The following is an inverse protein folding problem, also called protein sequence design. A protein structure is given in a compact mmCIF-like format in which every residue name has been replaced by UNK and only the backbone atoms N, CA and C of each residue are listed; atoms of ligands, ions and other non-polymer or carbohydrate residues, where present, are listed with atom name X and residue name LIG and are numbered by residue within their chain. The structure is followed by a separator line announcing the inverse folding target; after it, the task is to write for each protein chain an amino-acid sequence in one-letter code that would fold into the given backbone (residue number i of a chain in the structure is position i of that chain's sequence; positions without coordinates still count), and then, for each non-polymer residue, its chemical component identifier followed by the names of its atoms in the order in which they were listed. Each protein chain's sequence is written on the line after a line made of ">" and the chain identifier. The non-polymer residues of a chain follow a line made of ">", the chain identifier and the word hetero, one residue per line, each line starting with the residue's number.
data_IF_081359395645
#
_entry.id   IF_081359395645
#
_cell.length_a   1.000
_cell.length_b   1.000
_cell.length_c   1.000
_cell.angle_alpha   90.00
_cell.angle_beta   90.00
_cell.angle_gamma   90.00
#
_symmetry.space_group_name_H-M   'P 1'
#
loop_
_entity.id
_entity.type
_entity.pdbx_description
1 polymer ?
#
# COMPACT_ATOMS: atom_id res chain seq x y z
N UNK A 1 -85.84 -47.38 -19.39
CA UNK A 1 -84.35 -47.27 -19.31
C UNK A 1 -83.22 -45.89 -19.40
N UNK A 2 -83.21 -45.06 -18.36
CA UNK A 2 -82.72 -43.88 -18.95
C UNK A 2 -81.15 -44.41 -18.00
N UNK A 3 -80.22 -44.57 -18.96
CA UNK A 3 -78.79 -44.75 -18.62
C UNK A 3 -78.42 -43.00 -18.22
N UNK A 4 -77.79 -42.83 -16.94
CA UNK A 4 -77.26 -41.27 -16.72
C UNK A 4 -76.11 -41.65 -16.92
N UNK A 5 -74.99 -40.73 -17.62
CA UNK A 5 -73.83 -40.91 -18.10
C UNK A 5 -73.43 -39.26 -16.99
N UNK A 6 -72.31 -39.83 -16.17
CA UNK A 6 -71.86 -39.36 -15.16
C UNK A 6 -70.65 -38.14 -15.69
N UNK A 7 -70.33 -37.27 -16.14
CA UNK A 7 -69.19 -36.74 -16.59
C UNK A 7 -68.45 -36.00 -15.39
N UNK A 8 -67.24 -36.64 -15.08
CA UNK A 8 -66.34 -36.12 -14.35
C UNK A 8 -65.57 -34.93 -14.59
N UNK A 9 -65.65 -33.94 -14.24
CA UNK A 9 -64.27 -32.59 -14.63
C UNK A 9 -63.18 -32.95 -13.51
N UNK A 10 -62.28 -32.89 -14.16
CA UNK A 10 -61.20 -32.98 -13.41
C UNK A 10 -60.54 -31.32 -13.57
N UNK A 11 -60.79 -30.95 -12.50
CA UNK A 11 -59.90 -29.47 -12.35
C UNK A 11 -58.20 -29.94 -12.24
N UNK A 12 -57.39 -29.46 -12.98
CA UNK A 12 -56.41 -29.72 -13.48
C UNK A 12 -56.33 -28.33 -11.94
N UNK A 13 -55.53 -28.30 -11.11
CA UNK A 13 -54.82 -26.95 -10.06
C UNK A 13 -53.46 -27.17 -10.23
N UNK A 14 -53.13 -26.36 -11.47
CA UNK A 14 -51.71 -25.67 -11.94
C UNK A 14 -51.16 -25.05 -10.62
N UNK A 15 -50.36 -26.07 -10.12
CA UNK A 15 -49.34 -25.68 -8.77
C UNK A 15 -48.56 -24.56 -9.85
N UNK A 16 -48.19 -23.70 -9.11
CA UNK A 16 -47.30 -22.49 -9.59
C UNK A 16 -46.10 -22.94 -8.81
N UNK A 17 -45.16 -23.68 -9.41
CA UNK A 17 -43.76 -23.55 -8.69
C UNK A 17 -43.20 -22.38 -8.63
N UNK A 18 -43.31 -21.62 -7.51
CA UNK A 18 -42.55 -20.39 -7.20
C UNK A 18 -41.27 -21.11 -6.57
N UNK A 19 -39.69 -20.57 -7.67
CA UNK A 19 -38.80 -20.25 -7.88
C UNK A 19 -38.11 -19.07 -6.59
N UNK A 20 -37.76 -20.26 -5.50
CA UNK A 20 -36.93 -19.48 -4.67
C UNK A 20 -35.63 -18.84 -5.11
N UNK A 21 -35.07 -17.83 -4.90
CA UNK A 21 -33.68 -17.50 -5.27
C UNK A 21 -32.90 -17.29 -3.71
N UNK A 22 -32.00 -18.38 -3.62
CA UNK A 22 -31.12 -18.16 -2.41
C UNK A 22 -29.90 -17.80 -2.73
N UNK A 23 -29.58 -15.98 -1.89
CA UNK A 23 -28.33 -15.45 -2.24
C UNK A 23 -26.98 -16.02 -1.39
N UNK A 24 -26.17 -16.18 -1.27
CA UNK A 24 -25.06 -16.96 -0.65
C UNK A 24 -24.15 -15.66 -0.71
N UNK A 25 -23.96 -15.37 0.37
CA UNK A 25 -22.53 -14.42 0.71
C UNK A 25 -21.36 -14.75 0.87
N UNK A 26 -19.94 -14.44 0.27
CA UNK A 26 -18.98 -14.05 0.77
C UNK A 26 -18.13 -13.18 1.07
N UNK A 27 -16.65 -12.96 1.92
CA UNK A 27 -16.10 -11.66 1.98
C UNK A 27 -14.88 -12.90 1.90
N UNK A 28 -13.82 -12.24 1.23
CA UNK A 28 -12.30 -12.51 1.15
C UNK A 28 -11.51 -11.76 1.85
N UNK A 29 -11.10 -12.05 2.92
CA UNK A 29 -9.97 -10.81 3.36
C UNK A 29 -8.42 -10.54 2.42
N UNK A 30 -8.13 -9.42 2.57
CA UNK A 30 -6.79 -9.07 1.39
C UNK A 30 -5.33 -10.32 1.84
N UNK A 31 -5.43 -10.29 0.83
CA UNK A 31 -3.66 -11.25 0.75
C UNK A 31 -2.33 -10.42 1.00
N UNK A 32 -2.71 -9.30 1.16
CA UNK A 32 -1.45 -8.13 1.77
C UNK A 32 -1.49 -7.78 2.75
N UNK A 33 -0.16 -7.71 3.47
CA UNK A 33 -0.33 -6.91 4.99
C UNK A 33 1.07 -5.85 4.84
N UNK A 34 0.51 -4.89 5.37
CA UNK A 34 1.94 -4.36 5.40
C UNK A 34 2.33 -3.70 7.08
N UNK A 35 3.86 -3.92 7.14
CA UNK A 35 4.05 -3.71 8.62
C UNK A 35 5.11 -2.78 8.48
N UNK A 36 5.32 -2.02 9.33
CA UNK A 36 6.39 -1.02 9.82
C UNK A 36 7.54 -2.57 10.87
N UNK A 37 8.51 -2.14 9.99
CA UNK A 37 9.78 -3.29 10.18
C UNK A 37 10.31 -2.19 11.33
N UNK A 38 10.89 -0.81 10.06
CA UNK A 38 12.13 0.03 11.47
C UNK A 38 11.49 1.58 11.11
N UNK A 39 11.76 2.12 12.10
CA UNK A 39 11.26 3.29 12.19
C UNK A 39 12.44 4.43 11.47
N UNK A 40 11.93 5.39 10.82
CA UNK A 40 13.30 6.36 10.13
C UNK A 40 13.51 7.62 11.45
N UNK A 41 14.84 7.32 10.91
CA UNK A 41 15.82 9.11 11.70
C UNK A 41 16.28 9.77 11.12
N UNK A 42 15.78 11.08 11.12
CA UNK A 42 16.53 11.64 10.07
C UNK A 42 17.87 12.34 11.06
N UNK A 43 19.18 12.06 10.38
CA UNK A 43 20.51 12.73 11.06
C UNK A 43 20.25 14.31 10.33
N UNK A 44 21.04 15.24 10.81
CA UNK A 44 21.87 16.47 10.19
C UNK A 44 22.95 16.88 10.13
N UNK A 45 23.40 16.11 8.64
CA UNK A 45 24.42 16.24 8.32
C UNK A 45 25.54 17.90 8.41
N UNK A 46 24.65 18.47 7.95
CA UNK A 46 24.68 20.27 8.27
C UNK A 46 23.39 21.08 8.64
N UNK A 47 23.63 22.17 8.52
CA UNK A 47 22.43 22.70 9.56
C UNK A 47 21.05 22.85 8.49
N UNK A 48 21.68 22.65 7.19
CA UNK A 48 20.43 23.41 5.87
C UNK A 48 19.62 21.97 5.81
N UNK A 49 20.71 20.24 6.51
CA UNK A 49 20.03 19.66 5.89
C UNK A 49 19.50 18.36 6.99
N UNK A 50 18.31 17.87 6.82
CA UNK A 50 18.01 16.31 7.08
C UNK A 50 17.35 15.20 6.53
N UNK A 51 18.68 13.76 6.93
CA UNK A 51 18.79 13.00 5.97
C UNK A 51 18.82 11.74 6.58
N UNK A 52 17.73 10.76 6.17
CA UNK A 52 17.33 9.62 7.01
C UNK A 52 18.62 8.52 6.46
N UNK A 53 19.62 8.91 5.40
CA UNK A 53 21.28 8.10 4.94
C UNK A 53 21.69 7.94 6.37
N UNK A 54 22.34 6.60 6.27
CA UNK A 54 23.19 6.14 7.36
C UNK A 54 24.67 6.81 7.82
N UNK A 55 24.89 7.41 6.30
CA UNK A 55 26.31 8.09 6.53
C UNK A 55 26.16 8.96 6.83
N UNK A 56 24.41 9.60 6.77
CA UNK A 56 24.76 11.25 7.67
C UNK A 56 24.27 11.05 9.19
N UNK A 57 24.14 10.01 9.50
CA UNK A 57 23.45 9.98 11.24
C UNK A 57 22.04 9.24 11.24
N UNK A 58 21.28 9.01 9.88
CA UNK A 58 20.11 9.10 9.84
C UNK A 58 19.70 7.25 10.53
N UNK A 59 18.81 7.03 9.96
CA UNK A 59 18.00 5.52 9.96
C UNK A 59 17.16 5.55 8.88
N UNK A 60 17.36 4.71 7.90
CA UNK A 60 16.17 4.58 6.72
C UNK A 60 14.95 3.75 6.95
N UNK A 61 13.80 4.28 7.46
CA UNK A 61 12.48 3.74 7.27
C UNK A 61 12.53 2.58 7.08
N UNK A 62 11.87 1.18 7.09
CA UNK A 62 12.00 -0.17 6.24
C UNK A 62 10.39 -0.84 6.33
N UNK A 63 9.65 -0.60 5.58
CA UNK A 63 8.26 -1.18 5.18
C UNK A 63 7.98 -2.32 4.81
N UNK A 64 7.38 -3.08 5.18
CA UNK A 64 7.61 -4.63 4.72
C UNK A 64 5.96 -5.01 4.23
N UNK A 65 6.01 -5.67 3.12
CA UNK A 65 4.89 -6.40 2.60
C UNK A 65 5.20 -7.89 2.49
N UNK A 66 3.92 -7.99 3.02
CA UNK A 66 3.64 -9.55 2.92
C UNK A 66 2.30 -10.11 1.99
N UNK A 67 2.55 -10.95 0.89
CA UNK A 67 1.87 -10.79 -0.06
C UNK A 67 1.63 -12.70 0.03
N UNK A 68 0.27 -13.03 0.33
CA UNK A 68 -0.25 -14.33 -0.07
C UNK A 68 -0.12 -14.92 -1.71
N UNK A 69 -0.70 -13.72 -2.36
CA UNK A 69 -1.04 -14.23 -3.98
C UNK A 69 -0.18 -13.06 -4.59
N UNK A 70 0.34 -13.82 -5.57
CA UNK A 70 1.58 -13.21 -6.02
C UNK A 70 0.09 -12.89 -7.52
N UNK A 71 0.56 -11.72 -8.06
CA UNK A 71 -0.05 -10.64 -9.08
C UNK A 71 -1.19 -10.26 -9.30
N UNK A 72 -1.42 -10.22 -7.89
CA UNK A 72 -2.85 -9.87 -7.56
C UNK A 72 -2.70 -8.21 -6.88
N UNK A 73 -1.78 -8.08 -6.48
CA UNK A 73 -1.22 -6.77 -5.51
C UNK A 73 -0.44 -5.97 -6.22
N UNK A 74 -0.53 -4.84 -6.27
CA UNK A 74 0.80 -3.60 -6.12
C UNK A 74 1.19 -2.52 -4.92
N UNK A 75 2.24 -2.90 -4.38
CA UNK A 75 3.12 -1.90 -3.26
C UNK A 75 3.12 -0.40 -4.46
N UNK A 76 2.14 0.52 -3.05
CA UNK A 76 2.36 1.80 -3.69
C UNK A 76 2.95 2.21 -2.04
N UNK A 77 4.23 3.30 -2.32
CA UNK A 77 4.92 3.76 -1.32
C UNK A 77 5.18 5.30 -2.10
N UNK A 78 4.90 5.99 -0.74
CA UNK A 78 5.16 7.56 -1.28
C UNK A 78 5.99 7.83 0.07
N UNK A 79 7.36 8.79 -0.53
CA UNK A 79 8.06 9.59 0.44
C UNK A 79 7.64 10.72 0.69
N UNK A 80 7.99 11.43 1.66
CA UNK A 80 7.37 12.61 2.44
C UNK A 80 7.87 14.19 1.17
N UNK A 81 7.24 14.86 0.98
CA UNK A 81 7.46 16.26 0.36
C UNK A 81 6.86 17.03 1.36
N UNK A 82 6.72 17.01 2.74
CA UNK A 82 6.17 17.86 3.84
C UNK A 82 6.83 17.29 4.99
N UNK A 83 7.11 18.17 5.83
CA UNK A 83 6.72 18.07 7.70
C UNK A 83 5.65 17.89 8.01
N UNK A 84 4.94 16.83 8.96
CA UNK A 84 3.96 16.61 9.37
C UNK A 84 3.77 16.78 10.97
N UNK A 85 5.32 17.88 11.28
CA UNK A 85 5.01 18.52 12.12
C UNK A 85 6.77 18.74 11.98
N UNK A 86 6.87 20.43 12.21
CA UNK A 86 8.42 20.90 12.28
C UNK A 86 8.12 22.83 12.91
N UNK A 87 9.02 23.10 13.69
CA UNK A 87 9.15 24.68 13.55
C UNK A 87 8.54 25.41 12.96
N UNK A 88 8.10 26.76 13.03
CA UNK A 88 7.95 27.51 11.77
C UNK A 88 9.13 27.54 10.70
N UNK A 89 8.82 27.40 9.73
CA UNK A 89 9.55 27.45 8.44
C UNK A 89 9.39 28.92 7.46
N UNK A 90 10.46 29.88 7.24
CA UNK A 90 10.43 30.90 6.63
C UNK A 90 9.94 30.88 4.93
N UNK A 91 10.73 29.64 4.76
CA UNK A 91 11.19 28.99 3.31
C UNK A 91 10.27 27.71 2.88
N UNK A 92 10.43 28.00 1.62
CA UNK A 92 10.16 26.06 0.94
C UNK A 92 11.72 25.17 1.22
N UNK A 93 11.35 23.97 1.83
CA UNK A 93 11.99 22.91 1.98
C UNK A 93 12.29 22.05 0.40
N UNK A 94 13.49 22.01 -0.28
CA UNK A 94 13.48 20.63 -1.34
C UNK A 94 13.76 19.42 -0.89
N UNK A 95 12.64 18.54 -1.01
CA UNK A 95 12.85 17.04 -1.05
C UNK A 95 12.76 16.16 -2.35
N UNK A 96 13.73 15.27 -1.72
CA UNK A 96 14.40 13.86 -2.52
C UNK A 96 13.84 12.89 -1.43
N UNK A 97 14.17 11.65 -2.20
CA UNK A 97 13.62 10.21 -2.08
C UNK A 97 13.87 9.37 -3.09
N UNK A 98 13.76 7.78 -2.30
CA UNK A 98 14.08 6.99 -3.43
C UNK A 98 13.34 5.75 -2.24
N UNK A 99 13.19 4.73 -3.00
CA UNK A 99 12.28 3.26 -2.81
C UNK A 99 13.69 2.43 -3.38
N UNK A 100 13.73 1.69 -2.32
CA UNK A 100 14.77 0.29 -3.07
C UNK A 100 14.46 -0.31 -2.11
N UNK A 101 14.93 -1.84 -2.64
CA UNK A 101 14.25 -3.47 -1.59
C UNK A 101 15.51 -3.54 -1.23
N UNK A 102 15.45 -3.79 0.05
CA UNK A 102 16.45 -4.09 1.21
C UNK A 102 16.90 -5.24 1.71
N UNK A 103 15.29 -6.31 1.30
CA UNK A 103 15.14 -7.53 1.93
C UNK A 103 14.17 -8.40 1.15
N UNK A 104 14.50 -9.66 0.98
CA UNK A 104 13.73 -10.60 -0.15
C UNK A 104 13.36 -11.76 0.56
N UNK A 105 12.20 -12.87 0.51
CA UNK A 105 12.29 -13.98 0.91
C UNK A 105 12.83 -14.75 -0.13
N UNK A 106 12.32 -14.34 -1.37
CA UNK A 106 12.47 -14.86 -2.86
C UNK A 106 13.25 -14.43 -3.45
N UNK A 107 14.51 -14.69 -4.35
CA UNK A 107 15.29 -13.87 -5.21
C UNK A 107 14.93 -13.33 -6.28
N UNK A 108 13.73 -13.78 -6.47
CA UNK A 108 13.22 -13.06 -7.52
C UNK A 108 12.83 -11.32 -7.45
N UNK A 109 12.32 -11.38 -6.28
CA UNK A 109 12.02 -10.20 -5.55
C UNK A 109 12.91 -8.78 -5.97
N UNK A 110 14.43 -9.17 -5.93
CA UNK A 110 15.29 -8.05 -6.16
C UNK A 110 15.60 -6.99 -7.61
N UNK A 111 13.84 -8.05 -8.62
CA UNK A 111 14.02 -7.72 -9.98
C UNK A 111 13.17 -6.54 -9.42
N UNK A 112 12.35 -5.93 -8.22
CA UNK A 112 11.65 -5.14 -7.73
C UNK A 112 11.95 -4.02 -8.26
N UNK A 113 13.94 -3.45 -8.06
CA UNK A 113 14.01 -2.17 -7.33
C UNK A 113 14.26 -1.85 -9.25
N UNK A 114 14.57 -2.94 -10.20
CA UNK A 114 14.55 -2.37 -11.81
C UNK A 114 12.88 -2.03 -12.37
N UNK A 115 12.14 -2.96 -12.19
CA UNK A 115 10.63 -2.85 -12.60
C UNK A 115 9.50 -1.69 -11.69
N UNK A 116 9.94 -1.30 -10.61
CA UNK A 116 9.26 -0.49 -10.13
C UNK A 116 8.94 0.92 -11.03
N UNK A 117 8.21 1.56 -10.83
CA UNK A 117 6.97 2.56 -11.66
C UNK A 117 7.58 3.76 -10.71
N UNK A 118 8.15 4.83 -11.15
CA UNK A 118 8.06 6.21 -9.94
C UNK A 118 7.86 7.36 -10.89
N UNK A 119 6.81 8.00 -10.30
CA UNK A 119 6.17 9.30 -10.56
C UNK A 119 6.68 10.36 -9.31
N UNK A 120 6.87 11.30 -9.15
CA UNK A 120 6.88 12.47 -8.51
C UNK A 120 7.75 11.88 -7.25
N UNK A 121 6.94 11.60 -5.96
CA UNK A 121 7.68 10.95 -4.75
C UNK A 121 6.73 9.73 -4.06
N UNK A 122 5.94 9.11 -5.37
CA UNK A 122 5.59 7.76 -5.46
C UNK A 122 6.40 6.94 -6.24
N UNK A 123 6.69 5.61 -5.67
CA UNK A 123 7.33 4.72 -6.37
C UNK A 123 5.60 3.49 -6.39
N UNK A 124 6.01 2.66 -7.39
CA UNK A 124 4.86 1.76 -7.10
C UNK A 124 5.45 0.40 -7.87
N UNK A 125 5.13 -0.87 -7.37
CA UNK A 125 5.77 -2.01 -7.84
C UNK A 125 4.89 -2.73 -7.67
N UNK A 126 4.41 -4.05 -9.27
CA UNK A 126 3.71 -5.06 -8.75
C UNK A 126 4.24 -5.94 -8.29
N UNK A 127 3.35 -6.58 -7.36
CA UNK A 127 4.13 -7.77 -6.42
C UNK A 127 3.61 -9.31 -7.07
N UNK A 128 4.53 -9.73 -8.05
CA UNK A 128 4.78 -10.52 -9.23
C UNK A 128 4.34 -11.95 -8.48
N UNK A 129 5.29 -12.09 -6.98
CA UNK A 129 5.69 -13.03 -6.65
C UNK A 129 5.22 -12.95 -5.28
N UNK A 130 4.23 -14.33 -4.68
CA UNK A 130 4.33 -14.26 -3.44
C UNK A 130 5.75 -14.50 -1.76
N UNK A 131 5.35 -14.12 -0.96
CA UNK A 131 6.67 -13.55 -0.10
C UNK A 131 6.43 -12.40 0.88
N UNK A 132 8.04 -12.33 1.58
CA UNK A 132 7.74 -11.08 1.79
C UNK A 132 9.01 -10.01 1.30
N UNK A 133 8.45 -8.93 1.29
CA UNK A 133 9.47 -7.46 0.11
C UNK A 133 9.75 -6.77 1.48
N UNK A 134 10.89 -6.38 1.78
CA UNK A 134 11.17 -4.82 2.64
C UNK A 134 11.49 -4.11 1.65
N UNK A 135 10.87 -2.76 1.72
CA UNK A 135 11.16 -1.91 1.04
C UNK A 135 12.16 -1.03 1.71
N UNK A 136 13.17 -0.18 1.19
CA UNK A 136 14.02 0.94 2.62
C UNK A 136 13.22 1.99 2.03
N UNK A 137 13.48 3.36 2.48
CA UNK A 137 12.80 4.66 1.84
C UNK A 137 13.88 5.76 2.52
N UNK A 138 14.89 5.79 1.47
CA UNK A 138 15.48 7.40 1.84
C UNK A 138 14.50 8.20 1.13
N UNK A 139 14.87 9.25 2.41
CA UNK A 139 14.57 10.68 2.12
C UNK A 139 15.34 11.76 3.02
N UNK A 140 15.08 13.02 2.14
CA UNK A 140 16.13 13.93 2.47
C UNK A 140 15.69 15.60 2.16
N UNK A 141 15.43 16.30 3.15
CA UNK A 141 14.56 17.46 3.22
C UNK A 141 15.76 18.72 3.28
N UNK A 142 15.94 19.24 1.90
CA UNK A 142 16.91 20.36 2.19
C UNK A 142 16.31 21.90 2.40
N UNK A 143 16.88 22.54 3.24
CA UNK A 143 16.30 23.84 3.68
C UNK A 143 17.61 24.81 2.60
N UNK A 144 18.67 24.86 1.98
CA UNK A 144 19.10 25.28 1.27
C UNK A 144 20.37 26.06 1.48
N UNK A 145 21.07 26.43 1.22
CA UNK A 145 22.94 26.35 1.32
C UNK A 145 23.15 27.33 2.31
N UNK A 146 22.05 28.58 2.55
CA UNK A 146 22.49 29.78 3.72
C UNK A 146 21.62 29.81 4.74
N UNK A 147 20.58 28.64 4.49
CA UNK A 147 20.12 28.36 5.75
C UNK A 147 20.08 27.12 6.85
N UNK A 148 19.62 27.43 8.10
CA UNK A 148 19.58 26.42 8.77
C UNK A 148 18.41 25.93 9.33
N UNK A 149 18.02 24.64 9.78
CA UNK A 149 16.76 24.44 10.19
C UNK A 149 16.59 24.77 11.48
N UNK A 150 15.82 25.57 12.38
CA UNK A 150 15.48 26.02 13.46
C UNK A 150 15.48 24.74 14.45
N UNK A 151 15.81 25.20 15.74
CA UNK A 151 16.35 23.81 16.70
C UNK A 151 14.20 23.56 16.95
N UNK A 152 14.21 22.04 16.81
CA UNK A 152 13.08 21.67 17.52
C UNK A 152 12.89 20.06 16.85
N UNK A 153 11.79 19.83 16.76
CA UNK A 153 11.40 18.35 16.57
C UNK A 153 11.08 18.70 14.98
N UNK A 154 11.28 17.66 14.32
CA UNK A 154 11.09 17.34 13.01
C UNK A 154 10.37 15.79 12.51
N UNK A 155 8.93 15.82 12.17
CA UNK A 155 8.45 14.66 11.50
C UNK A 155 7.80 15.04 9.92
N UNK A 156 8.13 13.77 9.28
CA UNK A 156 7.39 13.53 8.19
C UNK A 156 6.58 12.33 7.83
N UNK A 157 6.09 11.80 7.33
CA UNK A 157 5.38 10.71 7.11
C UNK A 157 5.95 9.72 5.58
N UNK A 158 6.05 8.48 6.10
CA UNK A 158 5.60 7.67 4.49
C UNK A 158 4.58 7.04 4.65
N UNK A 159 3.98 6.88 3.75
CA UNK A 159 3.19 6.49 3.22
C UNK A 159 3.10 5.15 2.42
N UNK A 160 2.29 3.83 3.19
CA UNK A 160 2.60 2.57 2.43
C UNK A 160 1.07 2.34 2.25
N UNK A 161 1.08 1.93 0.84
CA UNK A 161 -0.31 1.51 0.42
C UNK A 161 0.06 -0.32 -0.48
N UNK A 162 -1.40 -1.26 -0.01
CA UNK A 162 -1.28 -1.98 -1.03
C UNK A 162 -2.36 -2.31 -1.99
N UNK A 163 -2.07 -2.15 -3.26
CA UNK A 163 -3.65 -1.73 -4.21
C UNK A 163 -4.11 -3.47 -4.69
N UNK A 164 -5.33 -3.00 -4.88
CA UNK A 164 -5.54 -4.28 -5.84
C UNK A 164 -5.50 -4.15 -6.81
N UNK A 165 -4.69 -5.18 -8.09
CA UNK A 165 -4.91 -5.08 -9.12
C UNK A 165 -6.67 -5.02 -10.06
#
# INVERSE_FOLDING_TARGET
>A
MFKKSLAIVAAIIGMNAAAEEVTITGTVASKCVITTDTVGIYGNPTPSELSTAPADGGVLPIVRYDVLQANFYKARITYPESFSESPVLTDVVTWTGDVTVAEVTDAGMSAYDTSKVEFNNVTEVDLTIAGSTWFQVASTADYGVTKAFPAGTYRAVVSADCIAL
#
